data_IF_964733851977
#
_entry.id   IF_964733851977
#
_cell.length_a   1.000
_cell.length_b   1.000
_cell.length_c   1.000
_cell.angle_alpha   90.00
_cell.angle_beta   90.00
_cell.angle_gamma   90.00
#
_symmetry.space_group_name_H-M   'P 1'
#
loop_
_entity.id
_entity.type
_entity.pdbx_description
1 polymer ?
#
# COMPACT_ATOMS: atom_id res chain seq x y z
N UNK A 1 3.22 4.77 -11.98
CA UNK A 1 3.02 3.77 -10.99
C UNK A 1 4.32 4.19 -10.28
N UNK A 2 4.19 4.15 -9.03
CA UNK A 2 5.27 4.18 -7.90
C UNK A 2 5.35 2.80 -7.43
N UNK A 3 7.07 1.93 -6.82
CA UNK A 3 7.47 0.91 -6.76
C UNK A 3 7.85 0.87 -4.70
N UNK A 4 7.23 -0.09 -4.24
CA UNK A 4 7.46 0.21 -2.56
C UNK A 4 7.45 -1.27 -2.22
N UNK A 5 8.04 -1.28 -0.89
CA UNK A 5 7.60 -2.67 -0.41
C UNK A 5 6.88 -2.32 0.95
N UNK A 6 5.85 -3.13 1.00
CA UNK A 6 5.48 -3.12 2.30
C UNK A 6 5.62 -3.36 3.76
N UNK A 7 5.50 -1.99 4.30
CA UNK A 7 6.60 -1.70 5.52
C UNK A 7 5.78 -2.77 6.85
N UNK A 8 4.31 -2.53 7.19
CA UNK A 8 3.26 -3.31 7.71
C UNK A 8 1.85 -3.38 7.65
N UNK A 9 1.35 -4.35 7.90
CA UNK A 9 -0.31 -4.29 7.10
C UNK A 9 -0.71 -4.88 8.19
N UNK A 10 -2.44 -4.44 8.42
CA UNK A 10 -3.38 -5.14 9.86
C UNK A 10 -4.16 -5.17 8.84
N UNK A 11 -4.63 -7.05 8.94
CA UNK A 11 -5.76 -7.36 8.42
C UNK A 11 -6.87 -6.56 9.07
N UNK A 12 -6.46 -7.08 10.15
CA UNK A 12 -7.65 -6.18 11.38
C UNK A 12 -8.48 -4.95 11.68
N UNK A 13 -7.58 -3.97 11.08
CA UNK A 13 -7.55 -2.91 10.54
C UNK A 13 -8.15 -2.96 9.64
N UNK A 14 -7.24 -3.23 8.87
CA UNK A 14 -7.64 -3.06 7.46
C UNK A 14 -6.41 -2.08 6.58
N UNK A 15 -5.54 -1.56 7.53
CA UNK A 15 -4.76 -0.88 6.56
C UNK A 15 -3.17 -1.09 7.26
N UNK A 16 -2.40 -0.40 6.16
CA UNK A 16 -1.03 -0.42 6.50
C UNK A 16 0.15 0.72 6.16
N UNK A 17 1.21 0.62 5.86
CA UNK A 17 1.98 1.41 5.39
C UNK A 17 3.33 0.72 4.35
N UNK A 18 3.45 1.71 3.21
CA UNK A 18 3.98 0.83 2.14
C UNK A 18 5.46 2.29 2.12
N UNK A 19 6.46 1.68 2.60
CA UNK A 19 7.88 2.61 1.76
C UNK A 19 7.95 2.70 0.46
N UNK A 20 8.42 3.82 -0.16
CA UNK A 20 8.35 3.66 -1.17
C UNK A 20 9.88 3.67 -1.54
N UNK A 21 10.78 3.69 -2.92
CA UNK A 21 11.65 3.52 -3.29
C UNK A 21 12.57 4.88 -2.65
N UNK A 22 12.39 5.58 -2.35
CA UNK A 22 13.05 7.17 -2.27
C UNK A 22 12.94 7.39 -0.26
N UNK A 23 12.70 5.93 0.48
CA UNK A 23 12.18 5.93 1.81
C UNK A 23 11.11 6.53 2.68
N UNK A 24 10.37 7.33 1.39
CA UNK A 24 9.30 7.77 2.28
C UNK A 24 7.86 7.11 2.44
N UNK A 25 7.12 6.81 3.10
CA UNK A 25 5.74 6.16 3.55
C UNK A 25 4.71 6.88 3.08
N UNK A 26 4.05 5.58 2.75
CA UNK A 26 2.79 6.05 1.80
C UNK A 26 1.51 5.48 2.79
N UNK A 27 0.25 6.07 3.25
CA UNK A 27 -0.75 4.79 3.82
C UNK A 27 -1.24 4.26 2.67
N UNK A 28 -1.49 3.22 3.37
CA UNK A 28 -1.84 1.77 2.21
C UNK A 28 -3.72 1.26 3.06
N UNK A 29 -4.56 1.13 2.36
CA UNK A 29 -5.92 1.06 3.19
C UNK A 29 -6.72 0.09 1.64
N UNK A 30 -6.93 -1.05 2.64
CA UNK A 30 -7.60 -2.56 2.30
C UNK A 30 -8.13 -2.41 0.53
N UNK A 31 -9.15 -1.24 0.64
CA UNK A 31 -10.25 -0.98 -0.41
C UNK A 31 -9.05 -0.23 -1.81
N UNK A 32 -7.72 -0.25 -1.48
CA UNK A 32 -6.81 0.46 -2.48
C UNK A 32 -6.06 -0.89 -3.02
N UNK A 33 -6.13 -2.08 -2.64
CA UNK A 33 -5.53 -3.30 -2.95
C UNK A 33 -6.23 -3.45 -4.15
N UNK A 34 -5.93 -3.63 -5.37
CA UNK A 34 -6.11 -4.05 -6.58
C UNK A 34 -6.01 -5.61 -6.87
N UNK A 35 -7.00 -6.37 -6.15
CA UNK A 35 -6.63 -8.15 -6.68
C UNK A 35 -8.03 -8.64 -5.75
N UNK A 36 -8.74 -9.18 -6.42
CA UNK A 36 -9.75 -9.55 -6.13
C UNK A 36 -10.04 -10.76 -5.04
N UNK A 37 -8.79 -11.38 -5.07
CA UNK A 37 -8.30 -12.34 -3.92
C UNK A 37 -8.43 -12.27 -2.42
N UNK A 38 -7.16 -11.37 -2.64
CA UNK A 38 -7.45 -11.08 -0.77
C UNK A 38 -6.53 -9.64 -0.72
N UNK A 39 -7.56 -9.01 0.30
CA UNK A 39 -7.45 -7.39 0.09
C UNK A 39 -6.27 -7.30 1.67
N UNK A 40 -5.60 -7.81 1.64
CA UNK A 40 -3.91 -7.81 2.38
C UNK A 40 -2.82 -7.38 1.70
N UNK A 41 -1.92 -7.77 2.75
CA UNK A 41 -0.60 -7.13 1.95
C UNK A 41 0.19 -7.72 3.14
N UNK A 42 1.06 -8.78 2.58
CA UNK A 42 2.05 -9.19 3.96
C UNK A 42 3.23 -8.12 4.28
N UNK A 43 4.06 -8.15 4.97
CA UNK A 43 5.06 -7.26 5.46
C UNK A 43 6.31 -7.71 4.68
N UNK A 44 7.40 -6.33 3.67
CA UNK A 44 8.43 -6.86 2.96
C UNK A 44 7.64 -7.97 1.41
N UNK A 45 6.70 -7.06 1.44
CA UNK A 45 5.89 -7.43 0.20
C UNK A 45 6.20 -6.49 -1.34
N UNK A 46 6.55 -7.04 -2.33
CA UNK A 46 6.99 -5.60 -3.25
C UNK A 46 5.87 -4.96 -3.90
N UNK A 47 5.39 -4.14 -3.80
CA UNK A 47 4.13 -3.62 -4.48
C UNK A 47 4.37 -2.50 -5.43
N UNK A 48 3.00 -2.53 -6.65
CA UNK A 48 3.23 -1.14 -7.36
C UNK A 48 2.23 0.13 -7.27
N UNK A 49 1.73 0.86 -7.43
CA UNK A 49 0.87 1.66 -6.97
C UNK A 49 0.98 3.35 -7.37
N UNK A 50 -0.01 3.77 -7.29
CA UNK A 50 0.11 5.12 -7.88
C UNK A 50 -0.04 5.59 -6.36
N UNK A 51 0.82 7.00 -6.45
CA UNK A 51 0.52 7.85 -5.16
C UNK A 51 -0.89 8.92 -5.17
N UNK A 52 -1.37 9.30 -4.52
CA UNK A 52 -2.64 10.49 -4.43
C UNK A 52 -2.45 10.78 -3.38
N UNK A 53 -2.98 12.41 -3.14
CA UNK A 53 -3.36 12.74 -2.03
C UNK A 53 -4.29 12.45 -1.42
N UNK A 54 -4.31 12.06 -0.15
CA UNK A 54 -5.32 11.27 1.24
C UNK A 54 -5.65 13.03 1.99
N UNK A 55 -6.76 12.68 3.00
CA UNK A 55 -6.92 12.96 3.62
C UNK A 55 -5.90 13.89 4.55
N UNK A 56 -5.10 12.63 5.18
CA UNK A 56 -3.63 12.65 5.97
C UNK A 56 -2.55 12.73 5.25
N UNK A 57 -2.48 13.17 4.40
CA UNK A 57 -1.60 13.58 3.15
C UNK A 57 -1.50 11.94 2.04
N UNK A 58 -0.27 11.60 1.75
CA UNK A 58 -0.08 11.08 0.74
C UNK A 58 -0.37 9.49 1.02
N UNK A 59 -1.12 8.75 -0.06
CA UNK A 59 -1.62 7.35 0.32
C UNK A 59 -1.46 6.66 -0.95
N UNK A 60 -1.12 5.14 -1.02
CA UNK A 60 -1.47 4.18 -1.98
C UNK A 60 -2.54 3.70 -2.86
N UNK A 61 -2.75 3.79 -4.01
CA UNK A 61 -4.17 3.56 -4.85
C UNK A 61 -3.59 2.36 -5.95
N UNK A 62 -4.46 2.20 -6.09
CA UNK A 62 -4.46 0.86 -7.26
C UNK A 62 -3.27 -0.11 -6.85
N UNK A 63 -2.85 -0.26 -5.39
CA UNK A 63 -1.70 -1.45 -5.50
C UNK A 63 -2.18 -2.92 -5.71
N UNK A 64 -0.96 -3.16 -6.60
CA UNK A 64 -0.97 -4.57 -7.34
C UNK A 64 0.46 -5.01 -6.94
N UNK A 65 -0.08 -6.29 -6.11
CA UNK A 65 1.25 -7.17 -5.77
C UNK A 65 2.31 -7.89 -6.79
N UNK A 66 3.71 -7.54 -6.59
CA UNK A 66 4.65 -8.45 -7.58
C UNK A 66 4.46 -9.47 -7.56
#
# INVERSE_FOLDING_TARGET
MANGTVKWFSESKGFGFITQDDGTDVFAHYTDIDDSSFKTLAEGQSVNFDVVDGDKGPKASNIVKL
#
